data_IF_702271228917
#
_entry.id   IF_702271228917
#
_cell.length_a   1.000
_cell.length_b   1.000
_cell.length_c   1.000
_cell.angle_alpha   90.00
_cell.angle_beta   90.00
_cell.angle_gamma   90.00
#
_symmetry.space_group_name_H-M   'P 1'
#
loop_
_entity.id
_entity.type
_entity.pdbx_description
1 polymer ?
#
# COMPACT_ATOMS: atom_id res chain seq x y z
N UNK A 1 -14.57 -10.25 16.11
CA UNK A 1 -15.09 -11.39 15.76
C UNK A 1 -15.48 -11.10 14.23
N UNK A 2 -14.68 -11.87 12.90
CA UNK A 2 -13.87 -13.27 12.89
C UNK A 2 -13.10 -12.86 11.32
N UNK A 3 -12.23 -13.14 11.10
CA UNK A 3 -11.82 -13.26 9.66
C UNK A 3 -12.40 -13.58 8.87
N UNK A 4 -12.75 -12.66 7.73
CA UNK A 4 -13.16 -13.51 6.38
C UNK A 4 -12.30 -13.54 5.54
N UNK A 5 -11.28 -13.69 5.36
CA UNK A 5 -10.58 -14.27 4.52
C UNK A 5 -10.68 -16.08 4.43
N UNK A 6 -12.45 -15.74 3.82
CA UNK A 6 -12.68 -17.22 3.04
C UNK A 6 -11.56 -17.66 1.54
N UNK A 7 -10.61 -18.38 2.46
CA UNK A 7 -9.49 -19.18 1.60
C UNK A 7 -7.64 -18.78 1.78
N UNK A 8 -6.99 -19.33 1.11
CA UNK A 8 -5.52 -19.01 1.10
C UNK A 8 -5.07 -17.68 1.70
N UNK A 9 -4.43 -17.38 2.57
CA UNK A 9 -3.52 -16.45 2.88
C UNK A 9 -2.24 -16.44 2.14
N UNK A 10 -1.70 -15.56 2.09
CA UNK A 10 -0.58 -15.38 1.42
C UNK A 10 0.39 -13.99 2.10
N UNK A 11 1.88 -14.33 2.39
CA UNK A 11 2.86 -12.86 2.66
C UNK A 11 3.46 -12.55 1.66
N UNK A 12 3.24 -11.47 0.80
CA UNK A 12 4.18 -10.71 -0.07
C UNK A 12 5.33 -9.71 0.73
N UNK A 13 6.47 -9.85 0.22
CA UNK A 13 7.85 -9.11 0.77
C UNK A 13 7.52 -8.29 -0.46
N UNK A 14 7.33 -6.54 -0.39
CA UNK A 14 7.66 -5.76 -1.21
C UNK A 14 8.37 -4.64 -1.02
N UNK A 15 9.28 -4.22 -1.50
CA UNK A 15 10.85 -3.84 -1.31
C UNK A 15 10.77 -2.85 -2.57
N UNK A 16 11.89 -1.77 -2.51
CA UNK A 16 12.45 -0.68 -3.58
C UNK A 16 13.96 -0.19 -3.13
N UNK A 17 14.74 0.79 -3.91
CA UNK A 17 15.53 1.34 -3.35
C UNK A 17 14.86 3.09 -2.84
N UNK A 18 13.76 2.97 -3.68
CA UNK A 18 13.10 4.30 -3.07
C UNK A 18 11.79 4.03 -3.78
N UNK A 19 10.82 4.68 -2.53
CA UNK A 19 9.03 4.54 -3.31
C UNK A 19 8.47 6.21 -3.34
N UNK A 20 7.38 6.15 -3.63
CA UNK A 20 6.53 7.84 -3.72
C UNK A 20 5.07 7.39 -3.57
N UNK A 21 4.91 7.75 -3.15
CA UNK A 21 3.06 7.49 -2.62
C UNK A 21 2.30 8.83 -2.77
N UNK A 22 2.13 10.02 -3.71
CA UNK A 22 1.98 11.04 -3.93
C UNK A 22 0.69 11.27 -2.71
N UNK A 23 1.03 12.49 -1.80
CA UNK A 23 -0.42 12.91 -1.49
C UNK A 23 -0.75 14.24 -1.99
N UNK A 24 -2.13 13.90 -2.13
CA UNK A 24 -2.66 14.82 -3.72
C UNK A 24 -2.54 16.47 -3.59
N UNK A 25 -2.57 17.16 -2.08
CA UNK A 25 -2.79 18.63 -2.23
C UNK A 25 -1.50 19.00 -1.87
N UNK A 26 -0.32 18.88 -2.20
CA UNK A 26 0.88 19.59 -2.47
C UNK A 26 1.45 20.18 -3.25
N UNK A 27 1.35 21.37 -3.59
CA UNK A 27 1.50 22.22 -5.15
C UNK A 27 2.92 22.29 -5.14
N UNK A 28 4.34 22.51 -4.16
CA UNK A 28 5.48 23.13 -4.81
C UNK A 28 6.57 21.50 -4.60
N UNK A 29 6.21 20.58 -4.42
CA UNK A 29 7.03 19.60 -3.95
C UNK A 29 5.87 18.40 -4.04
N UNK A 30 6.77 17.10 -4.58
CA UNK A 30 6.08 15.74 -4.04
C UNK A 30 6.40 14.90 -2.85
N UNK A 31 5.32 15.46 -1.72
CA UNK A 31 5.45 14.33 -0.31
C UNK A 31 4.83 13.17 -0.42
N UNK A 32 5.55 11.76 -0.04
CA UNK A 32 4.88 10.38 -0.15
C UNK A 32 4.52 10.39 0.89
N UNK A 33 3.32 9.65 1.44
CA UNK A 33 2.85 9.23 2.63
C UNK A 33 4.47 8.20 2.95
N UNK A 34 4.21 8.30 4.32
CA UNK A 34 5.14 7.63 5.15
C UNK A 34 5.06 5.85 4.82
N UNK A 35 4.02 5.16 4.70
CA UNK A 35 3.72 3.83 4.32
C UNK A 35 3.01 3.44 3.00
N UNK A 36 2.86 2.16 2.55
CA UNK A 36 2.14 1.90 1.68
C UNK A 36 1.01 1.90 1.36
N UNK A 37 0.02 2.65 0.74
CA UNK A 37 -0.97 2.59 1.31
C UNK A 37 -1.64 1.29 0.25
N UNK A 38 -2.81 1.02 1.24
CA UNK A 38 -3.83 -0.09 0.43
C UNK A 38 -3.88 -0.15 -0.45
N UNK A 39 -4.24 0.70 -1.54
CA UNK A 39 -4.37 0.96 -3.08
C UNK A 39 -3.56 0.44 -3.64
N UNK A 40 -2.03 1.29 -3.54
CA UNK A 40 -0.99 0.96 -4.65
C UNK A 40 -0.45 -0.68 -4.20
N UNK A 41 -0.63 -1.25 -2.47
CA UNK A 41 -0.71 -2.73 -2.35
C UNK A 41 -1.76 -3.28 -3.37
N UNK A 42 -2.62 -3.21 -3.34
CA UNK A 42 -3.59 -4.15 -4.45
C UNK A 42 -3.05 -4.05 -5.82
N UNK A 43 -2.56 -2.94 -6.20
CA UNK A 43 -2.07 -2.83 -7.49
C UNK A 43 -0.95 -3.60 -8.17
N UNK A 44 -0.27 -3.77 -6.99
CA UNK A 44 1.44 -4.88 -6.94
C UNK A 44 0.69 -6.01 -7.08
N UNK A 45 -0.26 -6.73 -6.12
CA UNK A 45 -1.05 -8.02 -6.14
C UNK A 45 -1.45 -8.43 -6.87
N UNK A 46 -2.67 -7.50 -7.48
CA UNK A 46 -3.80 -8.08 -8.95
C UNK A 46 -2.51 -8.08 -10.03
N UNK A 47 -1.49 -6.95 -10.44
CA UNK A 47 -0.19 -7.72 -11.39
C UNK A 47 0.33 -8.86 -11.42
N UNK A 48 0.53 -9.31 -10.17
CA UNK A 48 0.72 -10.79 -10.37
C UNK A 48 -0.38 -11.73 -11.23
N UNK A 49 -1.32 -12.07 -10.47
CA UNK A 49 -3.14 -12.66 -11.00
C UNK A 49 -3.77 -11.46 -10.68
N UNK A 50 -4.69 -11.53 -11.43
CA UNK A 50 -6.17 -10.84 -11.02
C UNK A 50 -7.64 -11.29 -12.19
N UNK A 51 -8.44 -11.85 -12.24
CA UNK A 51 -9.52 -12.13 -12.35
C UNK A 51 -10.62 -11.47 -12.43
N UNK A 52 -11.88 -11.14 -12.79
CA UNK A 52 -13.42 -10.62 -12.50
C UNK A 52 -13.82 -11.62 -11.36
N UNK A 53 -13.37 -12.87 -11.70
CA UNK A 53 -14.31 -14.11 -10.79
C UNK A 53 -13.48 -14.35 -8.98
N UNK A 54 -12.12 -12.40 -9.23
CA UNK A 54 -12.24 -13.15 -7.54
C UNK A 54 -11.39 -11.33 -7.10
N UNK A 55 -11.51 -11.52 -5.54
CA UNK A 55 -11.23 -9.97 -4.85
C UNK A 55 -10.36 -10.39 -4.39
N UNK A 56 -9.53 -9.80 -4.32
CA UNK A 56 -7.80 -9.47 -3.07
C UNK A 56 -8.34 -8.88 -2.01
N UNK A 57 -7.55 -9.00 -0.92
CA UNK A 57 -8.34 -8.53 0.42
C UNK A 57 -6.61 -8.21 1.37
N UNK A 58 -6.36 -6.99 1.62
CA UNK A 58 -5.21 -7.47 2.47
C UNK A 58 -5.64 -7.24 3.89
N UNK A 59 -5.22 -7.71 4.94
CA UNK A 59 -5.56 -7.57 6.25
C UNK A 59 -4.42 -6.74 7.00
N UNK A 60 -3.42 -7.22 6.37
CA UNK A 60 -2.19 -6.34 7.11
C UNK A 60 -1.12 -5.70 6.22
N UNK A 61 -0.59 -4.57 7.06
CA UNK A 61 0.35 -4.39 5.88
C UNK A 61 1.79 -4.02 7.43
N UNK A 62 3.13 -4.87 7.21
CA UNK A 62 3.68 -5.06 8.31
C UNK A 62 4.69 -3.78 7.93
N UNK A 63 5.97 -3.40 8.48
CA UNK A 63 6.80 -1.96 8.39
C UNK A 63 8.36 -2.54 8.58
N UNK A 64 8.88 -3.26 7.57
CA UNK A 64 10.38 -4.34 7.71
C UNK A 64 11.49 -3.03 7.53
N UNK A 65 11.54 -1.93 7.63
CA UNK A 65 12.58 -1.27 7.45
C UNK A 65 12.03 0.56 8.16
N UNK A 66 12.79 1.40 9.17
CA UNK A 66 12.54 2.27 9.50
C UNK A 66 12.03 3.61 8.42
N UNK A 67 11.36 4.03 8.72
CA UNK A 67 10.39 5.23 7.82
C UNK A 67 11.45 6.42 7.77
N UNK A 68 12.08 6.46 6.67
CA UNK A 68 12.98 7.53 6.26
C UNK A 68 12.75 8.24 4.91
N UNK A 69 12.33 9.64 5.18
CA UNK A 69 12.09 10.41 4.05
C UNK A 69 12.88 11.16 3.34
N UNK A 70 13.69 11.27 1.97
CA UNK A 70 14.80 11.76 1.44
C UNK A 70 14.26 12.26 0.06
N UNK A 71 15.21 13.72 0.05
CA UNK A 71 14.78 14.24 -0.99
C UNK A 71 15.63 13.48 -2.51
N UNK A 72 14.77 13.31 -3.76
CA UNK A 72 15.14 12.81 -4.43
C UNK A 72 15.07 13.73 -5.55
N UNK A 73 16.30 14.14 -6.69
CA UNK A 73 16.63 14.59 -7.37
C UNK A 73 15.20 14.44 -9.14
N UNK A 74 14.29 15.37 -9.17
CA UNK A 74 13.99 15.32 -9.86
C UNK A 74 13.40 16.67 -10.69
N UNK A 75 12.47 16.84 -11.90
CA UNK A 75 12.11 18.27 -12.08
C UNK A 75 11.60 19.29 -11.40
N UNK A 76 10.29 18.43 -10.38
CA UNK A 76 10.05 18.92 -9.35
C UNK A 76 10.39 18.08 -8.02
N UNK A 77 11.18 18.40 -7.00
CA UNK A 77 11.41 17.88 -5.64
C UNK A 77 10.65 17.02 -5.09
N UNK A 78 11.15 15.50 -4.50
CA UNK A 78 9.91 14.24 -4.69
C UNK A 78 11.09 13.83 -2.84
N UNK A 79 10.22 14.60 -1.95
CA UNK A 79 10.65 13.48 -0.64
C UNK A 79 9.95 12.20 -0.85
N UNK A 80 11.28 11.03 -0.76
CA UNK A 80 10.71 9.66 -1.06
C UNK A 80 10.64 9.08 0.02
N UNK A 81 9.89 7.65 0.25
CA UNK A 81 10.78 7.14 0.96
C UNK A 81 11.75 6.19 0.69
N UNK A 82 13.09 5.87 2.01
CA UNK A 82 14.34 5.54 1.60
C UNK A 82 14.07 4.13 2.04
N UNK A 83 14.79 3.31 0.90
CA UNK A 83 15.08 1.58 0.87
C UNK A 83 13.93 1.24 1.70
N UNK A 84 12.46 1.06 1.40
CA UNK A 84 11.37 0.88 2.67
C UNK A 84 11.07 -0.75 1.99
N UNK A 85 10.56 -1.29 2.84
CA UNK A 85 10.41 -3.12 2.96
C UNK A 85 9.28 -2.82 3.79
N UNK A 86 8.31 -3.49 3.16
CA UNK A 86 7.05 -4.24 4.30
C UNK A 86 6.78 -5.72 4.00
N UNK A 87 5.83 -6.11 4.29
CA UNK A 87 5.73 -7.44 4.45
C UNK A 87 3.61 -7.21 4.08
N UNK A 88 3.02 -8.23 3.29
CA UNK A 88 2.06 -7.63 3.08
C UNK A 88 1.18 -8.86 3.44
N UNK A 89 -0.14 -8.80 4.01
CA UNK A 89 -0.55 -10.55 4.48
C UNK A 89 -1.60 -9.61 3.75
N UNK A 90 -2.27 -11.23 2.75
CA UNK A 90 -3.33 -11.04 2.22
C UNK A 90 -4.22 -12.10 1.92
N UNK A 91 -5.22 -12.09 0.98
CA UNK A 91 -6.18 -13.46 0.53
C UNK A 91 -7.02 -13.00 -0.45
N UNK A 92 -7.93 -13.36 -0.71
CA UNK A 92 -9.12 -13.85 -1.35
C UNK A 92 -10.43 -14.05 -1.59
N UNK A 93 -11.74 -13.83 -2.01
CA UNK A 93 -12.45 -14.58 -2.05
C UNK A 93 -13.17 -14.44 -3.43
N UNK A 94 -14.09 -15.51 -3.48
CA UNK A 94 -14.71 -15.62 -5.01
C UNK A 94 -15.84 -14.42 -5.18
N UNK A 95 -16.12 -13.95 -6.34
CA UNK A 95 -16.80 -13.31 -6.66
C UNK A 95 -18.02 -13.37 -7.18
N UNK A 96 -19.16 -12.76 -7.18
CA UNK A 96 -20.55 -12.96 -8.07
C UNK A 96 -20.28 -13.39 -9.43
N UNK A 97 -19.48 -13.22 -10.27
CA UNK A 97 -18.50 -13.19 -11.54
C UNK A 97 -17.81 -14.51 -11.53
N UNK A 98 -17.25 -15.50 -10.39
CA UNK A 98 -17.16 -16.75 -10.78
C UNK A 98 -17.83 -17.99 -11.26
N UNK A 99 -17.46 -18.29 -12.29
CA UNK A 99 -17.70 -19.17 -13.13
C UNK A 99 -17.95 -20.88 -12.38
N UNK A 100 -18.35 -22.06 -13.11
CA UNK A 100 -18.04 -23.04 -12.72
C UNK A 100 -16.38 -24.12 -12.68
N UNK A 101 -15.80 -22.69 -13.35
CA UNK A 101 -14.48 -23.70 -13.30
C UNK A 101 -13.34 -22.62 -12.28
N UNK A 102 -13.72 -21.73 -11.59
CA UNK A 102 -13.29 -20.70 -10.97
C UNK A 102 -13.71 -21.01 -9.71
N UNK A 103 -12.14 -21.38 -8.30
CA UNK A 103 -11.99 -22.45 -7.58
C UNK A 103 -11.27 -21.75 -6.27
N UNK A 104 -11.08 -21.35 -5.15
CA UNK A 104 -10.44 -20.91 -4.61
C UNK A 104 -8.58 -21.85 -4.70
N UNK A 105 -8.85 -22.60 -4.66
CA UNK A 105 -7.80 -23.63 -5.29
C UNK A 105 -7.02 -23.32 -6.32
N UNK A 106 -7.66 -22.95 -7.16
CA UNK A 106 -7.19 -22.98 -8.59
C UNK A 106 -7.31 -21.65 -8.85
N UNK A 107 -7.33 -20.82 -8.51
CA UNK A 107 -6.81 -19.22 -8.22
C UNK A 107 -5.43 -19.29 -7.64
N UNK A 108 -5.17 -19.66 -6.69
CA UNK A 108 -4.10 -19.53 -5.22
C UNK A 108 -2.97 -20.54 -6.20
N UNK A 109 -3.60 -21.43 -7.12
CA UNK A 109 -2.19 -21.96 -7.63
C UNK A 109 -1.87 -21.08 -8.54
N UNK A 110 -2.55 -20.99 -9.25
CA UNK A 110 -2.25 -19.42 -10.19
C UNK A 110 -1.31 -18.72 -9.73
N UNK A 111 -2.39 -17.97 -8.63
CA UNK A 111 -1.27 -16.57 -8.10
C UNK A 111 0.26 -17.28 -7.39
N UNK A 112 0.41 -18.22 -7.08
CA UNK A 112 1.86 -19.29 -6.41
C UNK A 112 2.37 -19.41 -7.59
N UNK A 113 1.99 -19.72 -8.89
CA UNK A 113 3.04 -19.85 -10.06
C UNK A 113 3.43 -19.24 -10.46
N UNK A 114 2.69 -17.45 -10.50
CA UNK A 114 3.23 -16.73 -11.37
C UNK A 114 3.89 -15.38 -10.25
N UNK A 115 3.93 -15.83 -9.09
CA UNK A 115 4.63 -15.17 -8.11
C UNK A 115 5.86 -15.95 -8.39
N UNK A 116 6.11 -17.15 -7.92
CA UNK A 116 7.53 -17.66 -8.41
C UNK A 116 8.49 -17.55 -9.86
N UNK A 117 7.74 -16.99 -10.17
CA UNK A 117 8.18 -16.55 -11.99
C UNK A 117 8.24 -15.29 -11.92
N UNK A 118 8.09 -14.55 -11.43
CA UNK A 118 8.03 -12.76 -11.57
C UNK A 118 10.12 -12.55 -11.62
N UNK A 119 9.67 -11.07 -12.53
CA UNK A 119 11.27 -11.07 -12.48
C UNK A 119 11.75 -10.17 -11.15
N UNK A 120 12.94 -9.95 -11.32
CA UNK A 120 13.67 -9.48 -10.04
C UNK A 120 12.82 -7.92 -10.04
N UNK A 121 12.58 -7.31 -10.78
CA UNK A 121 11.38 -6.02 -10.50
C UNK A 121 10.54 -6.30 -11.41
N UNK A 122 9.12 -5.84 -10.65
CA UNK A 122 7.75 -6.13 -10.97
C UNK A 122 6.72 -5.35 -10.69
N UNK A 123 6.15 -4.32 -11.33
CA UNK A 123 5.40 -3.26 -10.88
C UNK A 123 6.22 -1.91 -10.47
N UNK A 124 5.54 -0.82 -9.78
CA UNK A 124 6.22 0.59 -9.38
C UNK A 124 5.80 0.48 -7.87
N UNK A 125 6.78 1.14 -7.03
CA UNK A 125 6.28 1.90 -5.86
C UNK A 125 5.58 3.26 -6.05
N UNK A 126 4.44 3.27 -6.35
CA UNK A 126 3.92 4.69 -6.77
C UNK A 126 4.13 5.31 -7.42
N UNK A 127 5.20 5.51 -8.20
CA UNK A 127 5.74 6.06 -9.70
C UNK A 127 6.40 5.48 -10.18
N UNK A 128 6.22 5.49 -11.85
CA UNK A 128 6.88 4.57 -12.58
C UNK A 128 8.86 4.74 -12.72
N UNK A 129 9.29 5.96 -11.86
CA UNK A 129 10.47 5.51 -11.61
C UNK A 129 11.10 4.96 -10.41
N UNK A 130 10.29 4.56 -9.80
CA UNK A 130 10.50 3.74 -8.15
C UNK A 130 10.21 2.02 -8.93
N UNK A 131 11.01 1.18 -9.35
CA UNK A 131 10.80 -0.23 -9.43
C UNK A 131 10.32 -1.13 -7.87
N UNK A 132 9.83 -1.90 -7.98
CA UNK A 132 9.32 -2.60 -6.97
C UNK A 132 9.72 -4.21 -7.20
N UNK A 133 10.32 -4.38 -6.23
CA UNK A 133 11.14 -5.58 -6.16
C UNK A 133 9.80 -6.62 -5.19
N UNK A 134 9.32 -7.85 -5.65
CA UNK A 134 8.04 -8.67 -4.81
C UNK A 134 8.39 -10.43 -4.48
N UNK A 135 8.77 -10.31 -3.27
CA UNK A 135 9.12 -11.56 -3.15
C UNK A 135 8.13 -12.55 -2.11
N UNK A 136 7.52 -13.72 -2.47
CA UNK A 136 6.50 -14.79 -1.72
C UNK A 136 7.33 -15.00 -0.21
N UNK A 137 6.71 -14.70 0.39
CA UNK A 137 7.20 -15.58 1.73
C UNK A 137 6.10 -16.59 2.31
N UNK A 138 6.88 -17.44 3.71
CA UNK A 138 5.68 -17.65 4.25
C UNK A 138 5.14 -17.14 5.23
N UNK A 139 3.63 -17.11 5.61
CA UNK A 139 2.82 -16.51 5.97
C UNK A 139 3.01 -16.55 7.32
N UNK A 140 3.47 -18.01 8.06
CA UNK A 140 4.13 -18.57 9.42
C UNK A 140 5.81 -17.59 9.53
N UNK A 141 6.28 -17.25 9.05
CA UNK A 141 7.76 -16.67 8.89
C UNK A 141 7.30 -15.75 9.94
N UNK A 142 8.56 -15.64 11.13
CA UNK A 142 8.77 -14.25 11.85
C UNK A 142 9.44 -13.36 10.87
N UNK A 143 8.73 -12.04 11.62
CA UNK A 143 9.16 -10.72 10.67
C UNK A 143 9.77 -9.87 11.43
N UNK A 144 11.02 -9.55 11.33
CA UNK A 144 11.88 -8.74 11.70
C UNK A 144 11.17 -7.33 11.36
N UNK A 145 11.19 -6.73 12.98
CA UNK A 145 10.43 -5.40 12.71
C UNK A 145 11.26 -5.03 13.30
N UNK A 146 11.59 -3.59 12.67
CA UNK A 146 12.56 -2.35 13.59
C UNK A 146 12.22 -2.05 14.61
N UNK A 147 12.76 -1.58 15.58
CA UNK A 147 12.67 -1.09 17.24
C UNK A 147 11.94 0.25 16.96
N UNK A 148 12.31 0.92 16.20
CA UNK A 148 11.69 2.07 15.63
C UNK A 148 10.20 2.18 15.79
N UNK A 149 9.79 0.94 15.10
CA UNK A 149 7.90 0.45 15.24
C UNK A 149 7.55 -0.06 16.19
N UNK A 150 8.15 -0.18 17.45
CA UNK A 150 7.74 -0.54 18.39
C UNK A 150 6.82 0.49 19.14
N UNK A 151 5.78 -0.14 19.91
CA UNK A 151 4.51 1.06 20.20
C UNK A 151 3.49 1.38 19.52
N UNK A 152 2.76 2.37 18.99
CA UNK A 152 2.09 2.94 18.32
C UNK A 152 2.45 3.78 17.74
N UNK A 153 2.48 3.99 16.31
CA UNK A 153 2.70 5.05 15.05
C UNK A 153 1.11 5.19 14.94
N UNK A 154 0.94 6.68 14.40
CA UNK A 154 -0.02 7.04 13.73
C UNK A 154 0.11 7.91 12.47
N UNK A 155 0.10 6.70 11.20
CA UNK A 155 0.32 7.29 9.76
C UNK A 155 -0.57 8.55 9.48
N UNK A 156 -1.74 8.51 9.89
CA UNK A 156 -2.87 9.15 9.43
C UNK A 156 -3.87 8.44 8.84
N UNK A 157 -4.98 9.18 7.73
CA UNK A 157 -5.48 8.77 6.65
C UNK A 157 -4.76 8.39 5.42
N UNK A 158 -4.97 7.33 5.23
CA UNK A 158 -3.98 6.61 3.83
C UNK A 158 -5.38 6.58 2.60
N UNK A 159 -5.13 6.05 1.48
CA UNK A 159 -6.44 5.51 0.56
C UNK A 159 -6.13 4.09 0.61
N UNK A 160 -7.38 3.66 1.25
CA UNK A 160 -8.22 2.42 0.96
C UNK A 160 -8.00 1.92 -0.06
N UNK A 161 -9.57 2.00 -0.69
CA UNK A 161 -10.17 1.74 -2.21
C UNK A 161 -10.29 2.81 -2.53
N UNK A 162 -9.83 3.06 -4.52
CA UNK A 162 -10.65 3.54 -4.96
C UNK A 162 -12.32 3.54 -5.38
N UNK A 163 -12.85 4.43 -5.65
CA UNK A 163 -14.32 4.18 -5.91
C UNK A 163 -14.79 4.22 -7.04
N UNK A 164 -16.17 2.70 -7.22
CA UNK A 164 -16.60 2.60 -8.38
C UNK A 164 -16.84 3.76 -9.25
N UNK A 165 -17.51 4.61 -8.56
CA UNK A 165 -18.56 5.16 -9.42
C UNK A 165 -17.81 6.88 -9.77
N UNK A 166 -15.83 6.99 -9.21
CA UNK A 166 -15.13 8.09 -9.46
C UNK A 166 -13.72 7.87 -9.31
N UNK A 167 -13.52 7.21 -10.31
CA UNK A 167 -11.84 6.82 -10.54
C UNK A 167 -10.98 7.86 -9.77
N UNK A 168 -11.38 9.21 -9.45
CA UNK A 168 -10.25 10.42 -8.62
C UNK A 168 -10.56 10.16 -7.32
N UNK A 169 -11.64 9.55 -6.97
CA UNK A 169 -12.03 9.31 -5.43
C UNK A 169 -11.84 8.35 -4.74
N UNK A 170 -10.84 7.98 -3.53
CA UNK A 170 -10.63 7.05 -2.48
C UNK A 170 -11.56 6.98 -1.63
N UNK A 171 -11.75 5.81 -0.85
CA UNK A 171 -12.04 5.29 0.57
C UNK A 171 -11.38 5.67 1.65
N UNK A 172 -11.02 6.47 2.04
CA UNK A 172 -9.39 6.35 3.45
C UNK A 172 -9.77 5.67 5.05
N UNK A 173 -8.62 5.42 5.67
CA UNK A 173 -8.72 4.77 6.75
C UNK A 173 -8.02 5.33 7.78
N UNK A 174 -8.03 5.55 8.88
CA UNK A 174 -6.67 6.17 9.69
C UNK A 174 -5.89 4.89 9.91
N UNK A 175 -4.85 5.05 9.76
CA UNK A 175 -3.72 3.85 9.19
C UNK A 175 -2.59 4.00 10.94
N UNK A 176 -3.17 2.93 12.00
CA UNK A 176 -2.31 3.42 13.09
C UNK A 176 -1.09 1.84 12.87
N UNK A 177 -0.36 1.91 13.13
CA UNK A 177 0.74 0.13 13.49
C UNK A 177 0.59 0.22 14.48
N UNK A 178 0.64 -0.76 15.09
CA UNK A 178 0.90 -1.44 16.56
C UNK A 178 2.27 -2.37 16.42
N UNK A 179 3.41 -1.88 16.71
CA UNK A 179 4.67 -3.31 16.97
C UNK A 179 5.31 -3.21 15.36
N UNK A 180 5.12 -2.13 14.56
CA UNK A 180 5.20 -1.95 13.34
C UNK A 180 3.93 -2.55 12.39
N UNK A 181 2.92 -3.11 12.65
CA UNK A 181 2.03 -3.53 12.13
C UNK A 181 0.54 -2.83 11.71
N UNK A 182 0.05 -2.59 11.17
CA UNK A 182 -1.12 -1.87 10.29
C UNK A 182 -2.28 -2.52 9.63
N UNK A 183 -3.06 -3.01 10.89
CA UNK A 183 -4.03 -3.81 10.79
C UNK A 183 -5.15 -2.99 9.43
N UNK A 184 -5.23 -3.65 8.24
CA UNK A 184 -6.38 -2.73 7.15
C UNK A 184 -7.71 -3.16 7.50
N UNK A 185 -8.75 -2.36 7.57
CA UNK A 185 -9.84 -2.50 7.94
C UNK A 185 -10.50 -3.45 6.92
N UNK A 186 -11.71 -4.40 7.46
CA UNK A 186 -12.32 -5.37 6.62
C UNK A 186 -13.61 -4.43 5.93
N UNK A 187 -13.39 -3.74 4.75
CA UNK A 187 -14.52 -2.78 4.20
C UNK A 187 -14.44 -2.74 3.07
N UNK A 188 -14.93 -3.53 2.29
CA UNK A 188 -15.75 -3.75 1.26
C UNK A 188 -16.68 -4.45 1.08
N UNK A 189 -17.97 -4.32 1.64
CA UNK A 189 -19.14 -5.05 1.45
C UNK A 189 -19.36 -4.91 -0.01
N UNK A 190 -19.77 -5.04 -1.02
CA UNK A 190 -20.20 -5.09 -2.17
C UNK A 190 -20.92 -4.34 -2.40
N UNK A 191 -21.09 -2.93 -2.36
CA UNK A 191 -21.78 -1.89 -2.45
C UNK A 191 -22.63 -1.44 -4.17
N UNK A 192 -22.01 -2.52 -4.88
CA UNK A 192 -21.96 -2.35 -6.52
C UNK A 192 -23.48 -2.81 -6.32
N UNK A 193 -24.42 -3.64 -5.37
CA UNK A 193 -25.83 -3.78 -6.12
C UNK A 193 -26.94 -3.02 -4.89
N UNK A 194 -26.81 -2.08 -4.19
CA UNK A 194 -27.89 -1.46 -3.89
C UNK A 194 -27.22 0.38 -3.39
N UNK A 195 -26.39 0.90 -3.75
CA UNK A 195 -26.16 1.93 -4.26
C UNK A 195 -26.54 3.00 -5.66
N UNK A 196 -27.21 2.32 -6.55
CA UNK A 196 -27.73 3.04 -7.17
C UNK A 196 -29.00 3.87 -7.42
N UNK A 197 -30.06 3.79 -5.79
CA UNK A 197 -30.68 4.04 -6.46
C UNK A 197 -31.19 5.23 -4.98
N UNK A 198 -30.00 5.68 -4.15
CA UNK A 198 -29.82 6.45 -3.13
C UNK A 198 -28.96 7.76 -3.40
N UNK A 199 -27.72 7.20 -4.46
CA UNK A 199 -26.67 8.67 -4.91
C UNK A 199 -26.96 9.68 -6.05
N UNK A 200 -28.22 9.07 -6.14
CA UNK A 200 -28.61 10.33 -7.38
C UNK A 200 -29.35 11.91 -6.37
N UNK A 201 -29.11 11.79 -4.54
CA UNK A 201 -30.35 12.47 -4.06
C UNK A 201 -29.06 13.28 -2.55
N UNK A 202 -28.10 12.69 -2.98
CA UNK A 202 -26.95 12.81 -1.64
C UNK A 202 -25.51 13.35 -1.65
N UNK A 203 -26.04 14.62 -3.34
CA UNK A 203 -24.48 15.27 -3.12
C UNK A 203 -24.16 16.08 -1.97
N UNK A 204 -24.58 16.13 -0.72
CA UNK A 204 -24.65 16.64 -0.04
C UNK A 204 -23.35 15.80 1.54
N UNK A 205 -23.31 15.09 1.20
CA UNK A 205 -22.26 14.07 2.45
C UNK A 205 -20.77 13.86 1.57
N UNK A 206 -20.07 14.68 0.95
CA UNK A 206 -18.70 14.61 0.96
C UNK A 206 -18.07 15.19 2.16
N UNK A 207 -17.50 14.23 3.05
CA UNK A 207 -17.03 13.86 3.45
C UNK A 207 -15.86 15.02 3.30
N UNK A 208 -15.45 16.07 3.75
CA UNK A 208 -14.40 16.81 3.93
C UNK A 208 -13.26 15.80 4.03
N UNK A 209 -12.47 15.88 3.02
CA UNK A 209 -11.31 15.05 3.34
C UNK A 209 -10.45 15.81 4.50
N UNK A 210 -10.40 14.74 5.44
CA UNK A 210 -9.91 14.64 6.70
C UNK A 210 -8.51 14.79 6.60
N UNK A 211 -7.71 15.36 6.12
CA UNK A 211 -5.98 15.66 5.91
C UNK A 211 -6.10 16.91 6.29
N UNK A 212 -6.48 16.95 7.98
CA UNK A 212 -5.29 18.75 8.99
C UNK A 212 -4.15 17.64 9.01
N UNK A 213 -2.92 18.19 8.04
CA UNK A 213 -1.79 17.54 7.99
C UNK A 213 -1.16 18.66 9.45
N UNK A 214 -0.22 17.70 10.53
CA UNK A 214 -0.37 18.68 11.19
C UNK A 214 1.55 18.59 11.02
N UNK A 215 1.75 19.99 10.04
CA UNK A 215 3.29 20.08 10.16
C UNK A 215 4.31 19.94 11.20
N UNK A 216 3.72 19.86 12.39
CA UNK A 216 4.51 19.89 13.32
C UNK A 216 5.30 18.38 13.30
N UNK A 217 5.14 17.36 12.99
CA UNK A 217 6.00 16.15 12.67
C UNK A 217 6.73 16.07 11.35
N UNK A 218 7.03 16.88 10.30
CA UNK A 218 7.81 17.28 9.55
C UNK A 218 9.12 18.35 9.91
N UNK A 219 8.06 19.50 10.81
CA UNK A 219 9.63 20.36 11.02
C UNK A 219 9.87 20.53 12.61
N UNK A 220 9.64 18.76 12.85
CA UNK A 220 10.27 18.58 14.35
C UNK A 220 12.04 18.72 13.67
N UNK A 221 12.94 19.36 14.34
CA UNK A 221 14.58 19.78 14.33
C UNK A 221 14.86 18.25 13.23
N UNK A 222 15.80 18.30 11.63
CA UNK A 222 16.79 17.31 11.04
C UNK A 222 16.70 16.18 12.22
N UNK A 223 16.88 15.23 11.87
CA UNK A 223 17.27 14.21 12.94
C UNK A 223 18.75 14.36 12.97
N UNK A 224 19.47 14.46 14.24
CA UNK A 224 20.74 14.56 14.00
C UNK A 224 21.49 13.29 13.48
N UNK A 225 22.34 13.47 12.33
CA UNK A 225 22.67 12.82 11.54
C UNK A 225 22.18 13.42 9.83
N UNK A 226 21.99 14.39 9.33
CA UNK A 226 22.05 14.75 8.18
C UNK A 226 23.23 14.89 7.64
N UNK A 227 24.30 13.75 7.31
CA UNK A 227 25.33 13.40 6.80
C UNK A 227 25.09 14.15 5.50
N UNK A 228 25.97 15.27 5.33
CA UNK A 228 26.35 15.90 4.41
C UNK A 228 26.68 15.08 3.42
N UNK A 229 25.61 14.61 2.37
CA UNK A 229 25.90 14.06 1.15
C UNK A 229 26.75 14.81 0.33
N UNK A 230 27.58 15.52 0.24
CA UNK A 230 29.00 15.99 -0.29
C UNK A 230 29.92 15.12 0.03
N UNK A 231 29.81 13.60 -0.17
CA UNK A 231 31.07 13.01 -0.52
C UNK A 231 30.58 11.72 -1.16
N UNK A 232 31.24 11.13 -2.21
CA UNK A 232 31.13 10.18 -3.06
C UNK A 232 30.00 8.93 -3.49
N UNK A 233 28.94 9.84 -4.38
CA UNK A 233 28.32 9.26 -5.47
C UNK A 233 29.49 8.45 -6.77
N UNK A 234 29.21 7.57 -6.92
CA UNK A 234 30.26 7.22 -8.08
C UNK A 234 29.06 7.80 -9.16
N UNK A 235 29.86 8.14 -10.41
CA UNK A 235 29.60 8.95 -11.06
C UNK A 235 29.09 7.42 -12.14
N UNK A 236 28.04 7.17 -12.63
CA UNK A 236 27.40 6.74 -13.55
C UNK A 236 26.46 7.33 -14.79
N UNK A 237 27.18 7.78 -16.11
CA UNK A 237 26.49 8.45 -17.31
C UNK A 237 24.77 7.68 -17.52
#
# INVERSE_FOLDING_TARGET
>A
MGRNIEGATFRLLVSGDYACFPIPKMLDATISYEIIPPVAAYGLIESVHWKPAIRWRISAIHVLSPVQLVEVRAPQPILALYRPRWAIDFGFSLTQRAGPRDSIDAHASMFLRKAKRLPRQHGFLGKPHFPASLELMDAEQALDMPLECAGTIDFGWLPLHRLDWDPKSYRYFRARARDGTVQVPEGITDLTSHIRREALSASALLIEEPYDFSLSRITGAPPAGVLDASLSAPHVE
#
